data_IF_653438062636
#
_entry.id   IF_653438062636
#
_cell.length_a   1.000
_cell.length_b   1.000
_cell.length_c   1.000
_cell.angle_alpha   90.00
_cell.angle_beta   90.00
_cell.angle_gamma   90.00
#
_symmetry.space_group_name_H-M   'P 1'
#
loop_
_entity.id
_entity.type
_entity.pdbx_description
1 polymer ?
#
# COMPACT_ATOMS: atom_id res chain seq x y z
N UNK A 1 89.09 42.47 -2.29
CA UNK A 1 88.50 44.16 -2.43
C UNK A 1 87.33 44.64 -3.09
N UNK A 2 86.27 44.89 -2.28
CA UNK A 2 84.87 45.15 -3.08
C UNK A 2 83.79 44.44 -2.82
N UNK A 3 82.83 44.51 -1.96
CA UNK A 3 81.49 43.89 -2.20
C UNK A 3 80.54 44.00 -3.29
N UNK A 4 79.60 43.30 -3.33
CA UNK A 4 78.64 43.28 -4.27
C UNK A 4 77.34 42.85 -3.46
N UNK A 5 76.69 43.70 -2.60
CA UNK A 5 75.37 43.65 -2.27
C UNK A 5 74.18 43.26 -3.29
N UNK A 6 73.58 42.22 -3.18
CA UNK A 6 71.78 42.46 -3.28
C UNK A 6 70.89 41.66 -2.38
N UNK A 7 70.56 42.93 -1.38
CA UNK A 7 69.20 42.31 -0.81
C UNK A 7 67.92 41.31 -1.78
N UNK A 8 67.30 40.32 -1.73
CA UNK A 8 66.08 40.74 -0.68
C UNK A 8 64.93 39.61 -1.02
N UNK A 9 63.95 39.53 0.48
CA UNK A 9 62.75 38.90 0.34
C UNK A 9 62.47 37.92 -0.02
N UNK A 10 61.28 36.90 1.30
CA UNK A 10 60.47 37.32 2.04
C UNK A 10 59.81 35.81 1.95
N UNK A 11 59.69 35.58 3.24
CA UNK A 11 58.57 34.97 4.24
C UNK A 11 57.57 34.10 3.13
N UNK A 12 57.57 32.82 3.63
CA UNK A 12 56.36 32.31 4.02
C UNK A 12 56.25 30.53 4.70
N UNK A 13 55.96 30.32 5.89
CA UNK A 13 55.99 29.40 6.89
C UNK A 13 54.31 29.39 6.24
N UNK A 14 53.92 28.06 5.80
CA UNK A 14 52.59 27.59 5.69
C UNK A 14 52.81 26.44 6.98
N UNK A 15 52.12 26.23 7.84
CA UNK A 15 51.63 25.42 9.11
C UNK A 15 50.51 25.08 7.82
N UNK A 16 50.45 23.44 7.87
CA UNK A 16 49.97 22.76 7.21
C UNK A 16 49.09 22.08 8.69
N UNK A 17 47.52 22.59 8.95
CA UNK A 17 47.11 22.51 9.81
C UNK A 17 45.90 21.18 9.54
N UNK A 18 45.71 20.14 10.06
CA UNK A 18 45.33 18.89 9.82
C UNK A 18 43.95 19.00 10.56
N UNK A 19 42.92 19.25 9.57
CA UNK A 19 41.59 19.28 10.03
C UNK A 19 41.26 17.73 9.50
N UNK A 20 41.14 17.11 11.10
CA UNK A 20 40.36 15.70 11.02
C UNK A 20 38.58 15.93 11.01
N UNK A 21 37.98 15.79 9.78
CA UNK A 21 36.57 15.56 9.73
C UNK A 21 36.00 14.33 9.96
N UNK A 22 35.94 13.84 11.24
CA UNK A 22 35.03 12.58 11.44
C UNK A 22 34.08 12.43 10.97
N UNK A 23 34.18 11.57 9.95
CA UNK A 23 32.61 11.03 9.16
C UNK A 23 31.86 10.02 10.22
N UNK A 24 31.04 11.08 10.59
CA UNK A 24 29.97 10.27 12.07
C UNK A 24 29.15 9.63 10.77
N UNK A 25 29.54 8.59 10.84
CA UNK A 25 28.58 7.92 9.54
C UNK A 25 27.33 7.57 10.31
N UNK A 26 26.41 8.06 10.45
CA UNK A 26 25.01 8.27 10.58
C UNK A 26 24.46 6.32 10.25
N UNK A 27 24.04 5.60 10.67
CA UNK A 27 24.26 4.40 10.83
C UNK A 27 22.57 4.78 10.19
N UNK A 28 22.16 5.22 8.97
CA UNK A 28 20.75 4.67 8.62
C UNK A 28 20.50 3.39 8.92
N UNK A 29 19.56 3.71 9.76
CA UNK A 29 18.68 2.33 10.11
C UNK A 29 17.76 1.89 9.05
N UNK A 30 17.82 1.42 7.84
CA UNK A 30 16.87 0.72 6.83
C UNK A 30 15.76 -0.02 7.95
N UNK A 31 14.75 0.55 7.70
CA UNK A 31 13.38 0.27 8.03
C UNK A 31 13.27 -0.75 8.38
N UNK A 32 13.12 -2.23 9.61
CA UNK A 32 13.18 -3.39 9.37
C UNK A 32 12.18 -4.00 8.84
N UNK A 33 11.92 -4.54 7.76
CA UNK A 33 10.84 -4.95 6.99
C UNK A 33 9.80 -5.67 7.95
N UNK A 34 8.90 -5.32 8.21
CA UNK A 34 7.93 -6.22 8.93
C UNK A 34 7.45 -7.13 8.55
N UNK A 35 7.67 -8.29 9.05
CA UNK A 35 6.54 -9.22 8.10
C UNK A 35 5.37 -9.10 8.26
N UNK A 36 5.06 -9.39 6.90
CA UNK A 36 3.67 -9.29 6.34
C UNK A 36 2.69 -10.59 7.76
N UNK A 37 2.24 -10.16 8.24
CA UNK A 37 1.29 -10.74 9.44
C UNK A 37 0.64 -11.81 8.44
N UNK A 38 -0.37 -10.86 7.08
CA UNK A 38 -1.28 -11.75 6.03
C UNK A 38 -1.14 -11.00 4.80
N UNK A 39 -1.22 -12.00 4.03
CA UNK A 39 -1.59 -11.79 2.60
C UNK A 39 -2.75 -12.85 1.39
N UNK A 40 -3.45 -11.55 1.10
CA UNK A 40 -4.76 -12.57 0.28
C UNK A 40 -4.39 -11.91 -1.28
N UNK A 41 -2.97 -11.85 -1.79
CA UNK A 41 -3.05 -11.42 -3.35
C UNK A 41 -3.01 -12.59 -4.22
N UNK A 42 -3.25 -13.66 -3.55
CA UNK A 42 -4.13 -14.46 -4.89
C UNK A 42 -3.28 -15.68 -5.65
N UNK A 43 -1.82 -16.00 -5.22
CA UNK A 43 -0.79 -16.26 -5.56
C UNK A 43 -0.85 -17.73 -5.09
N UNK A 44 -1.79 -18.37 -4.45
CA UNK A 44 -2.08 -19.70 -4.23
C UNK A 44 -2.85 -19.94 -5.41
N UNK A 45 -3.19 -19.45 -6.39
CA UNK A 45 -4.39 -20.06 -7.84
C UNK A 45 -5.61 -20.30 -7.18
N UNK A 46 -6.18 -20.18 -5.76
CA UNK A 46 -7.44 -20.17 -5.42
C UNK A 46 -8.05 -19.31 -4.02
N UNK A 47 -9.19 -19.02 -3.95
CA UNK A 47 -9.29 -17.80 -2.51
C UNK A 47 -9.14 -18.20 -0.94
N UNK A 48 -8.02 -19.29 -0.27
CA UNK A 48 -8.30 -20.02 0.36
C UNK A 48 -7.06 -18.67 1.54
N UNK A 49 -6.73 -18.47 0.85
CA UNK A 49 -6.02 -16.87 1.57
C UNK A 49 -6.95 -15.95 2.20
N UNK A 50 -8.07 -16.16 1.99
CA UNK A 50 -9.06 -15.08 2.11
C UNK A 50 -9.92 -16.47 3.27
N UNK A 51 -10.42 -15.58 4.42
CA UNK A 51 -11.25 -16.67 5.61
C UNK A 51 -13.48 -16.75 4.67
N UNK A 52 -13.51 -15.65 3.50
CA UNK A 52 -14.94 -16.30 3.00
C UNK A 52 -14.90 -15.53 1.71
N UNK A 53 -16.03 -16.11 1.05
CA UNK A 53 -16.60 -14.93 -0.47
C UNK A 53 -17.38 -14.79 -0.18
N UNK A 54 -18.33 -13.55 -0.19
CA UNK A 54 -19.76 -13.00 -0.11
C UNK A 54 -19.89 -12.97 -1.58
N UNK A 55 -19.85 -14.12 -2.59
CA UNK A 55 -20.42 -13.73 -3.62
C UNK A 55 -20.89 -14.60 -4.65
N UNK A 56 -21.96 -14.29 -5.58
CA UNK A 56 -22.79 -15.26 -6.57
C UNK A 56 -21.26 -15.82 -7.47
N UNK A 57 -21.74 -17.36 -8.04
CA UNK A 57 -20.86 -18.17 -8.82
C UNK A 57 -20.96 -16.56 -9.97
N UNK A 58 -19.20 -16.77 -10.21
CA UNK A 58 -18.75 -15.34 -11.09
C UNK A 58 -18.54 -14.14 -10.88
N UNK A 59 -19.18 -13.79 -9.99
CA UNK A 59 -18.95 -12.96 -9.04
C UNK A 59 -17.59 -12.32 -8.75
N UNK A 60 -16.76 -13.59 -7.98
CA UNK A 60 -15.18 -13.23 -8.32
C UNK A 60 -14.75 -14.48 -8.93
N UNK A 61 -13.56 -14.21 -9.77
CA UNK A 61 -12.76 -14.50 -10.18
C UNK A 61 -11.09 -14.74 -10.51
N UNK A 62 -10.28 -15.55 -10.67
CA UNK A 62 -8.80 -15.54 -10.70
C UNK A 62 -8.64 -15.08 -12.04
N UNK A 63 -7.71 -14.27 -12.19
CA UNK A 63 -7.19 -13.55 -13.45
C UNK A 63 -5.02 -13.96 -13.56
N UNK A 64 -4.91 -13.97 -14.60
CA UNK A 64 -3.09 -13.96 -15.02
C UNK A 64 -3.33 -12.32 -15.76
N UNK A 65 -4.53 -11.68 -16.12
CA UNK A 65 -4.26 -10.21 -16.60
C UNK A 65 -5.46 -9.22 -16.53
N UNK A 66 -5.45 -8.47 -16.29
CA UNK A 66 -3.97 -7.80 -15.69
C UNK A 66 -3.86 -8.25 -14.52
N UNK A 67 -2.94 -8.23 -13.87
CA UNK A 67 -2.19 -8.73 -12.61
C UNK A 67 -1.42 -7.15 -12.39
N UNK A 68 -0.90 -6.50 -11.37
CA UNK A 68 -0.17 -5.99 -10.39
C UNK A 68 1.33 -6.28 -9.90
N UNK A 69 1.28 -7.45 -9.44
CA UNK A 69 2.69 -8.16 -8.95
C UNK A 69 2.18 -9.71 -9.14
N UNK A 70 3.38 -10.70 -9.19
CA UNK A 70 3.08 -12.18 -9.31
C UNK A 70 2.52 -12.60 -10.31
N UNK A 71 2.04 -13.72 -10.29
CA UNK A 71 0.73 -14.24 -11.33
C UNK A 71 -0.80 -14.48 -11.40
N UNK A 72 -1.08 -13.83 -10.55
CA UNK A 72 -2.64 -13.44 -10.12
C UNK A 72 -2.95 -12.19 -9.52
N UNK A 73 -4.07 -12.49 -9.72
CA UNK A 73 -5.27 -11.29 -9.51
C UNK A 73 -6.86 -11.76 -9.20
N UNK A 74 -7.62 -10.92 -8.48
CA UNK A 74 -9.02 -11.48 -8.54
C UNK A 74 -9.84 -10.16 -8.94
N UNK A 75 -10.68 -10.80 -9.87
CA UNK A 75 -11.85 -9.80 -10.58
C UNK A 75 -12.75 -9.89 -9.79
N UNK A 76 -13.75 -8.83 -9.83
CA UNK A 76 -14.66 -8.87 -9.17
C UNK A 76 -15.78 -8.06 -10.09
N UNK A 77 -16.60 -8.79 -9.75
CA UNK A 77 -18.30 -8.05 -10.96
C UNK A 77 -19.34 -8.48 -9.70
N UNK A 78 -20.11 -6.96 -9.98
CA UNK A 78 -21.34 -7.08 -8.71
C UNK A 78 -22.52 -7.17 -10.24
N UNK A 79 -23.39 -7.41 -10.47
CA UNK A 79 -24.59 -7.22 -11.35
C UNK A 79 -25.65 -7.05 -10.50
N UNK A 80 -26.92 -6.09 -11.60
CA UNK A 80 -28.23 -6.09 -10.40
C UNK A 80 -28.68 -7.77 -10.29
N UNK A 81 -28.95 -7.29 -9.09
CA UNK A 81 -29.37 -8.63 -8.02
C UNK A 81 -28.88 -9.52 -7.42
N UNK A 82 -27.00 -9.27 -7.24
CA UNK A 82 -26.40 -10.04 -6.36
C UNK A 82 -25.94 -9.71 -5.45
N UNK A 83 -26.88 -10.73 -4.72
CA UNK A 83 -27.30 -10.69 -3.71
C UNK A 83 -27.25 -11.84 -2.88
N UNK A 84 -25.58 -12.24 -2.20
CA UNK A 84 -24.99 -13.20 -1.56
C UNK A 84 -25.14 -13.79 -0.33
N UNK A 85 -25.89 -12.64 0.46
CA UNK A 85 -26.15 -12.67 1.81
C UNK A 85 -27.18 -11.81 1.71
N UNK A 86 -27.97 -12.52 3.37
CA UNK A 86 -28.98 -11.29 3.41
C UNK A 86 -28.65 -10.16 4.38
N UNK A 87 -28.56 -9.16 3.63
CA UNK A 87 -27.69 -7.94 3.75
C UNK A 87 -28.28 -6.83 2.82
N UNK A 88 -28.35 -5.34 2.85
CA UNK A 88 -28.84 -4.48 2.26
C UNK A 88 -27.44 -4.63 1.02
N UNK A 89 -28.02 -3.93 0.23
CA UNK A 89 -27.13 -3.89 -1.14
C UNK A 89 -26.54 -5.34 -1.79
N UNK A 90 -25.81 -5.02 -3.29
CA UNK A 90 -25.77 -5.94 -4.28
C UNK A 90 -23.96 -6.33 -3.84
N UNK A 91 -23.40 -7.41 -3.62
CA UNK A 91 -22.28 -7.19 -3.59
C UNK A 91 -21.10 -8.79 -4.05
N UNK A 92 -19.84 -8.81 -4.43
CA UNK A 92 -19.17 -9.62 -4.41
C UNK A 92 -18.05 -9.34 -3.90
N UNK A 93 -17.57 -10.20 -2.60
CA UNK A 93 -16.52 -8.83 -1.65
C UNK A 93 -15.77 -10.99 -1.36
N UNK A 94 -14.27 -10.52 -1.01
CA UNK A 94 -13.59 -11.11 -0.11
C UNK A 94 -13.24 -10.74 1.47
N UNK A 95 -13.62 -11.99 2.40
CA UNK A 95 -13.76 -11.44 3.82
C UNK A 95 -11.93 -11.83 4.37
N UNK A 96 -11.22 -11.26 5.08
CA UNK A 96 -10.40 -11.23 6.20
C UNK A 96 -10.97 -11.54 7.54
N UNK A 97 -11.13 -12.25 8.56
CA UNK A 97 -11.16 -12.17 9.76
C UNK A 97 -9.85 -11.80 10.32
N UNK A 98 -9.88 -10.96 10.31
CA UNK A 98 -8.16 -10.16 10.66
C UNK A 98 -8.05 -10.34 12.42
N UNK A 99 -9.43 -9.90 13.20
CA UNK A 99 -9.79 -10.49 14.72
C UNK A 99 -8.71 -9.68 15.18
N UNK A 100 -8.81 -7.86 14.49
CA UNK A 100 -8.28 -7.22 14.73
C UNK A 100 -9.34 -5.93 16.53
N UNK A 101 -8.97 -5.88 17.27
CA UNK A 101 -9.63 -5.16 18.04
C UNK A 101 -9.30 -3.69 18.31
N UNK A 102 -10.33 -2.66 19.48
CA UNK A 102 -10.22 -1.33 19.20
C UNK A 102 -9.17 -1.24 20.13
N UNK A 103 -7.77 -0.42 20.30
CA UNK A 103 -6.64 -0.09 20.71
C UNK A 103 -5.15 -0.91 19.68
N UNK A 104 -5.35 -1.38 18.46
CA UNK A 104 -4.36 -2.45 17.72
C UNK A 104 -4.18 -1.56 16.79
N UNK A 105 -2.59 -1.49 16.59
CA UNK A 105 -2.13 -0.72 15.15
C UNK A 105 -2.17 -2.03 13.88
N UNK A 106 -2.31 -1.63 13.04
CA UNK A 106 -2.38 -2.16 11.55
C UNK A 106 -1.78 -1.65 10.80
N UNK A 107 -1.03 -2.14 9.82
CA UNK A 107 -0.62 -1.09 8.02
C UNK A 107 -1.14 -2.29 7.09
N UNK A 108 -2.07 -1.40 5.93
CA UNK A 108 -2.48 -2.48 4.93
C UNK A 108 -2.33 -1.28 4.05
N UNK A 109 -1.69 -2.80 2.95
CA UNK A 109 -1.71 -1.85 1.72
C UNK A 109 -2.48 -3.23 0.71
N UNK A 110 -2.92 -2.70 0.01
CA UNK A 110 -3.61 -3.34 -2.00
C UNK A 110 -3.05 -2.38 -2.83
N UNK A 111 -3.96 -3.02 -4.11
CA UNK A 111 -4.15 -2.79 -5.58
C UNK A 111 -5.38 -2.87 -5.64
N UNK A 112 -6.01 -1.87 -6.59
CA UNK A 112 -7.13 -2.15 -7.62
C UNK A 112 -7.41 -1.36 -8.65
N UNK A 113 -7.92 -2.00 -9.51
CA UNK A 113 -7.83 -1.73 -10.99
C UNK A 113 -9.53 -1.42 -11.28
N UNK A 114 -9.60 -0.15 -11.43
CA UNK A 114 -10.66 0.03 -12.32
C UNK A 114 -10.99 -0.36 -13.80
N UNK A 115 -11.78 -0.95 -14.10
CA UNK A 115 -11.56 -0.58 -16.19
C UNK A 115 -12.12 0.43 -16.22
N UNK A 116 -11.61 1.40 -17.33
CA UNK A 116 -12.29 2.29 -18.37
C UNK A 116 -13.38 2.55 -18.04
N UNK A 117 -13.88 1.66 -18.46
CA UNK A 117 -16.05 1.96 -18.48
C UNK A 117 -16.14 1.51 -17.06
N UNK A 118 -15.88 1.68 -15.77
CA UNK A 118 -16.10 1.00 -14.69
C UNK A 118 -17.61 2.47 -14.64
N UNK A 119 -18.22 1.77 -14.54
CA UNK A 119 -19.69 2.00 -13.99
C UNK A 119 -19.71 2.85 -13.13
N UNK A 120 -19.82 4.05 -12.71
CA UNK A 120 -20.56 4.93 -11.07
C UNK A 120 -21.76 5.14 -10.86
N UNK A 121 -23.02 5.33 -10.10
CA UNK A 121 -23.97 6.09 -10.30
C UNK A 121 -23.59 7.84 -9.57
N UNK A 122 -23.65 8.45 -10.62
CA UNK A 122 -23.30 10.02 -10.20
C UNK A 122 -24.03 10.39 -8.42
N UNK A 123 -23.22 10.75 -8.30
CA UNK A 123 -23.13 11.55 -6.07
C UNK A 123 -23.55 9.97 -5.76
N UNK A 124 -23.10 8.94 -6.39
CA UNK A 124 -23.45 7.72 -5.28
C UNK A 124 -22.06 7.58 -4.31
N UNK A 125 -22.05 6.78 -3.22
CA UNK A 125 -21.22 6.28 -2.07
C UNK A 125 -21.19 4.68 -2.25
N UNK A 126 -21.88 3.74 -3.15
CA UNK A 126 -22.44 2.63 -2.93
C UNK A 126 -21.46 1.83 -3.78
N UNK A 127 -20.50 1.96 -4.62
CA UNK A 127 -19.16 1.52 -5.07
C UNK A 127 -18.08 1.59 -3.89
N UNK A 128 -18.22 0.63 -3.06
CA UNK A 128 -17.08 0.51 -1.70
C UNK A 128 -16.24 -0.81 -2.56
N UNK A 129 -15.08 -0.89 -2.27
CA UNK A 129 -14.26 -1.42 -2.74
C UNK A 129 -13.12 -1.94 -1.61
N UNK A 130 -13.31 -1.77 -0.47
CA UNK A 130 -12.49 -1.59 0.32
C UNK A 130 -12.80 -1.13 1.99
N UNK A 131 -13.06 -2.02 2.72
CA UNK A 131 -13.69 -1.68 4.01
C UNK A 131 -13.70 -2.50 4.90
N UNK A 132 -13.36 -2.03 6.17
CA UNK A 132 -13.25 -2.59 7.71
C UNK A 132 -14.57 -2.30 8.44
N UNK A 133 -15.09 -3.83 8.65
CA UNK A 133 -15.94 -3.77 8.96
C UNK A 133 -16.26 -4.50 10.38
N UNK A 134 -16.68 -4.05 11.67
CA UNK A 134 -17.08 -5.18 13.13
C UNK A 134 -17.86 -6.22 12.76
N UNK A 135 -16.77 -7.36 13.09
CA UNK A 135 -17.71 -8.61 12.75
C UNK A 135 -18.92 -9.05 13.61
N UNK A 136 -19.62 -9.40 12.47
CA UNK A 136 -21.17 -9.49 13.01
C UNK A 136 -21.68 -8.31 13.28
N UNK A 137 -21.69 -6.89 12.93
CA UNK A 137 -22.76 -6.23 13.31
C UNK A 137 -23.32 -5.21 12.24
N UNK A 138 -24.53 -4.96 12.42
CA UNK A 138 -25.49 -4.39 11.24
C UNK A 138 -25.02 -2.74 11.22
N UNK A 139 -23.92 -2.65 11.60
CA UNK A 139 -23.75 -0.91 11.58
C UNK A 139 -23.12 -1.09 10.05
N UNK A 140 -22.85 0.78 9.80
CA UNK A 140 -21.80 0.68 8.86
C UNK A 140 -20.12 0.44 9.36
N UNK A 141 -19.64 0.10 8.00
CA UNK A 141 -18.31 0.12 7.95
C UNK A 141 -17.43 0.93 8.72
N UNK A 142 -16.54 1.12 9.99
CA UNK A 142 -15.78 1.72 10.52
C UNK A 142 -14.61 2.66 9.48
N UNK A 143 -14.39 1.94 8.59
CA UNK A 143 -13.90 2.64 7.50
C UNK A 143 -13.81 2.00 6.14
N UNK A 144 -14.39 2.86 5.42
CA UNK A 144 -14.38 2.26 3.51
C UNK A 144 -13.86 3.28 2.80
N UNK A 145 -13.77 2.99 1.60
CA UNK A 145 -13.33 3.27 0.36
C UNK A 145 -14.37 3.24 -0.44
N UNK A 146 -14.17 3.77 -1.55
CA UNK A 146 -15.41 4.13 -2.16
C UNK A 146 -15.36 5.06 -3.56
N UNK A 147 -15.62 5.01 -4.94
CA UNK A 147 -15.44 5.31 -6.06
C UNK A 147 -16.66 6.22 -6.27
N UNK A 148 -16.43 7.59 -5.87
CA UNK A 148 -17.87 8.87 -6.58
C UNK A 148 -17.63 9.48 -7.96
N UNK A 149 -18.37 9.26 -8.61
CA UNK A 149 -18.67 9.86 -9.41
C UNK A 149 -19.38 11.60 -9.50
N UNK A 150 -18.60 12.57 -9.31
CA UNK A 150 -19.38 13.93 -8.97
C UNK A 150 -20.73 14.61 -9.62
N UNK A 151 -20.54 13.53 -11.10
CA UNK A 151 -21.44 14.55 -11.84
C UNK A 151 -20.85 14.79 -13.32
#
# INVERSE_FOLDING_TARGET
>A
MGPLSTHARTRRLVLATCLALGVAAACVRAPSAQALVWGGGFETGNLRQWSAAEALPGGVSLVHNPVRRGSWAARFVVRPGDRPIDSYGERAELINDSHERAGMTSWWAWSTLFPDDFYTPPYSKLNVFAQWHAHHSTLKPNVSFTVINWG
#
